data_IF_984083080974
#
_entry.id   IF_984083080974
#
_cell.length_a   1.000
_cell.length_b   1.000
_cell.length_c   1.000
_cell.angle_alpha   90.00
_cell.angle_beta   90.00
_cell.angle_gamma   90.00
#
_symmetry.space_group_name_H-M   'P 1'
#
loop_
_entity.id
_entity.type
_entity.pdbx_description
1 polymer ?
#
# COMPACT_ATOMS: atom_id res chain seq x y z
N UNK A 1 3.14 14.29 14.79
CA UNK A 1 2.01 13.53 14.90
C UNK A 1 0.82 13.72 14.06
N UNK A 2 1.51 12.97 13.09
CA UNK A 2 0.35 12.87 11.40
C UNK A 2 -0.44 11.64 12.03
N UNK A 3 -1.60 11.15 11.22
CA UNK A 3 -2.50 10.64 11.56
C UNK A 3 -3.31 10.28 10.42
N UNK A 4 -3.09 11.39 9.41
CA UNK A 4 -4.09 10.99 8.18
C UNK A 4 -3.03 11.58 7.24
N UNK A 5 -2.60 10.74 6.32
CA UNK A 5 -1.75 11.43 4.99
C UNK A 5 -2.89 10.99 3.73
N UNK A 6 -3.15 12.32 2.97
CA UNK A 6 -3.77 12.07 1.53
C UNK A 6 -2.68 12.59 0.31
N UNK A 7 -2.64 11.83 -0.36
CA UNK A 7 -1.91 12.11 -1.36
C UNK A 7 -2.20 11.85 -2.98
N UNK A 8 -3.26 11.36 -2.75
CA UNK A 8 -4.25 10.82 -3.40
C UNK A 8 -4.22 12.06 -4.94
N UNK A 9 -4.47 11.60 -5.87
CA UNK A 9 -4.48 12.15 -7.51
C UNK A 9 -3.11 12.95 -7.56
N UNK A 10 -2.02 12.48 -7.47
CA UNK A 10 -0.37 12.97 -7.66
C UNK A 10 -0.14 12.51 -8.88
N UNK A 11 1.30 13.21 -9.10
CA UNK A 11 1.85 12.21 -10.16
C UNK A 11 3.40 11.29 -9.52
N UNK A 12 3.34 10.38 -8.21
CA UNK A 12 3.99 10.17 -6.91
C UNK A 12 4.26 8.85 -8.07
N UNK A 13 5.69 8.28 -8.69
CA UNK A 13 6.10 7.82 -9.07
C UNK A 13 6.73 6.43 -7.75
N UNK A 14 7.17 7.06 -6.81
CA UNK A 14 7.80 6.22 -5.48
C UNK A 14 7.44 6.81 -4.51
N UNK A 15 7.24 6.25 -3.17
CA UNK A 15 7.85 6.70 -1.98
C UNK A 15 8.63 6.89 -1.57
N UNK A 16 9.70 8.16 -0.58
CA UNK A 16 10.07 8.28 0.50
C UNK A 16 10.39 7.10 1.86
N UNK A 17 11.74 6.35 1.63
CA UNK A 17 12.07 5.21 2.78
C UNK A 17 11.27 5.64 4.24
N UNK A 18 11.50 7.06 4.39
CA UNK A 18 10.60 7.56 5.54
C UNK A 18 9.39 7.55 5.78
N UNK A 19 8.39 6.97 4.94
CA UNK A 19 6.83 6.92 5.39
C UNK A 19 7.04 6.35 6.35
N UNK A 20 7.61 4.99 6.36
CA UNK A 20 7.70 3.84 7.70
C UNK A 20 7.64 4.55 9.16
N UNK A 21 8.79 5.41 9.11
CA UNK A 21 9.10 6.33 10.12
C UNK A 21 7.37 7.24 10.69
N UNK A 22 6.15 7.30 10.01
CA UNK A 22 5.33 7.61 10.13
C UNK A 22 4.20 6.74 11.12
N UNK A 23 4.83 6.83 12.38
CA UNK A 23 4.59 5.54 13.08
C UNK A 23 3.38 5.91 13.75
N UNK A 24 2.73 6.93 14.09
CA UNK A 24 1.28 7.47 14.45
C UNK A 24 -0.12 7.31 12.88
N UNK A 25 0.77 7.07 12.03
CA UNK A 25 -0.29 7.20 10.80
C UNK A 25 -1.47 6.25 10.67
N UNK A 26 -2.62 6.60 10.79
CA UNK A 26 -3.73 5.44 10.27
C UNK A 26 -4.44 5.17 9.69
N UNK A 27 -4.25 6.54 8.47
CA UNK A 27 -5.03 6.91 7.26
C UNK A 27 -4.16 7.19 6.27
N UNK A 28 -3.79 6.45 4.90
CA UNK A 28 -2.99 6.71 3.85
C UNK A 28 -3.47 6.52 2.74
N UNK A 29 -4.39 7.58 2.13
CA UNK A 29 -4.52 7.48 0.97
C UNK A 29 -3.42 7.59 -0.46
N UNK A 30 -2.96 6.97 -1.17
CA UNK A 30 -2.52 6.57 -2.14
C UNK A 30 -2.64 7.10 -3.86
N UNK A 31 -3.77 6.63 -3.80
CA UNK A 31 -5.23 6.31 -5.12
C UNK A 31 -4.64 7.58 -6.06
N UNK A 32 -4.82 6.93 -7.41
CA UNK A 32 -4.90 7.74 -8.30
C UNK A 32 -3.42 8.45 -8.82
N UNK A 33 -1.93 7.81 -8.59
CA UNK A 33 -1.10 7.60 -8.85
C UNK A 33 -0.69 6.75 -9.98
N UNK A 34 1.31 6.81 -10.01
CA UNK A 34 1.99 6.28 -10.70
C UNK A 34 3.28 5.17 -10.00
N UNK A 35 2.26 4.75 -8.93
CA UNK A 35 3.27 3.86 -8.21
C UNK A 35 3.38 2.23 -8.80
N UNK A 36 4.41 1.90 -8.62
CA UNK A 36 4.86 0.56 -9.38
C UNK A 36 5.72 -0.15 -8.58
N UNK A 37 6.09 -1.47 -8.89
CA UNK A 37 6.81 -2.38 -8.74
C UNK A 37 6.40 -3.51 -7.77
N UNK A 38 7.24 -3.83 -6.98
CA UNK A 38 6.98 -5.00 -5.74
C UNK A 38 5.56 -4.46 -5.06
N UNK A 39 4.20 -4.87 -4.74
CA UNK A 39 3.46 -4.60 -4.25
C UNK A 39 3.82 -4.80 -2.31
N UNK A 40 3.95 -6.39 -2.43
CA UNK A 40 4.39 -7.37 -1.53
C UNK A 40 5.78 -6.34 -0.29
N UNK A 41 6.51 -5.85 -0.99
CA UNK A 41 7.71 -5.32 -0.37
C UNK A 41 7.42 -3.76 0.00
N UNK A 42 6.48 -3.52 -1.18
CA UNK A 42 5.76 -1.76 -0.72
C UNK A 42 5.03 -1.94 0.53
N UNK A 43 4.18 -2.64 0.71
CA UNK A 43 3.00 -2.67 2.28
C UNK A 43 3.82 -3.10 3.56
N UNK A 44 4.98 -3.62 3.15
CA UNK A 44 5.71 -4.52 4.30
C UNK A 44 6.44 -2.99 5.16
N UNK A 45 6.87 -1.81 4.02
CA UNK A 45 7.41 -0.77 4.37
C UNK A 45 6.90 0.27 5.16
N UNK A 46 5.37 -0.10 5.41
CA UNK A 46 4.11 1.32 5.69
C UNK A 46 4.11 1.33 7.45
N UNK A 47 3.74 2.13 7.82
CA UNK A 47 3.81 1.98 9.47
C UNK A 47 3.06 1.25 9.67
N UNK A 48 2.80 0.30 10.48
CA UNK A 48 1.97 -1.15 10.92
C UNK A 48 1.08 -0.57 12.17
N UNK A 49 0.62 0.48 12.42
CA UNK A 49 -0.55 1.47 13.05
C UNK A 49 -1.53 1.64 11.45
N UNK A 50 -1.24 1.53 10.33
CA UNK A 50 -2.47 1.96 9.14
C UNK A 50 -3.50 1.28 9.93
N UNK A 51 -4.58 1.69 9.35
CA UNK A 51 -5.89 1.41 9.53
C UNK A 51 -6.84 1.38 8.31
N UNK A 52 -6.19 2.38 7.71
CA UNK A 52 -6.74 2.62 6.18
C UNK A 52 -5.68 2.97 5.01
N UNK A 53 -5.15 1.85 4.01
CA UNK A 53 -5.22 2.09 3.13
C UNK A 53 -5.65 1.82 1.76
N UNK A 54 -5.57 3.08 0.66
CA UNK A 54 -6.42 2.92 -0.38
C UNK A 54 -4.70 3.08 -1.04
N UNK A 55 -4.54 2.11 -2.09
CA UNK A 55 -3.91 1.65 -3.30
C UNK A 55 -4.10 2.18 -5.07
N UNK A 56 -5.73 2.27 -5.00
CA UNK A 56 -6.39 2.27 -5.72
C UNK A 56 -5.62 3.20 -7.27
N UNK A 57 -6.03 2.32 -8.54
CA UNK A 57 -5.66 3.61 -9.70
C UNK A 57 -4.31 3.75 -9.95
N UNK A 58 -3.29 2.89 -9.17
CA UNK A 58 -1.82 3.08 -9.98
C UNK A 58 -1.44 1.80 -10.68
N UNK A 59 0.16 1.77 -11.10
CA UNK A 59 0.37 1.12 -11.51
C UNK A 59 1.10 -0.07 -11.23
N UNK A 60 0.85 -0.94 -10.04
CA UNK A 60 0.98 -2.10 -9.54
C UNK A 60 0.79 -3.30 -10.34
N UNK A 61 1.60 -4.10 -10.70
CA UNK A 61 1.62 -5.41 -11.38
C UNK A 61 2.18 -6.55 -10.80
N UNK A 62 1.70 -7.96 -11.34
CA UNK A 62 2.69 -8.99 -11.09
C UNK A 62 1.62 -9.75 -9.99
N UNK A 63 2.48 -10.88 -9.18
CA UNK A 63 1.83 -11.19 -7.54
C UNK A 63 1.84 -10.37 -6.56
N UNK A 64 0.97 -11.25 -5.66
CA UNK A 64 0.54 -10.03 -4.30
C UNK A 64 0.32 -11.13 -3.31
N UNK A 65 1.72 -11.30 -2.91
CA UNK A 65 1.27 -12.33 -1.47
C UNK A 65 0.48 -11.24 -0.24
N UNK A 66 -0.46 -12.23 0.44
CA UNK A 66 -1.51 -12.12 1.23
C UNK A 66 -0.90 -11.77 2.55
N UNK A 67 0.15 -13.10 2.59
CA UNK A 67 0.70 -12.66 3.83
C UNK A 67 1.80 -11.49 3.72
N UNK A 68 2.02 -10.77 2.68
CA UNK A 68 3.07 -9.70 3.40
C UNK A 68 2.28 -8.31 4.26
N UNK A 69 0.78 -8.57 4.88
CA UNK A 69 0.35 -8.42 5.28
C UNK A 69 0.67 -8.39 6.98
N UNK A 70 0.72 -9.33 7.14
CA UNK A 70 1.15 -10.08 8.38
C UNK A 70 1.95 -8.75 9.66
N UNK A 71 2.65 -7.58 9.21
CA UNK A 71 3.05 -6.50 9.88
C UNK A 71 1.88 -5.37 10.49
N UNK A 72 0.57 -5.69 9.22
CA UNK A 72 -0.51 -4.35 9.40
C UNK A 72 -1.41 -5.06 10.37
N UNK A 73 -1.01 -5.74 11.57
CA UNK A 73 -2.18 -6.21 12.59
C UNK A 73 -3.41 -5.08 12.98
N UNK A 74 -3.12 -3.86 12.49
CA UNK A 74 -4.67 -3.02 12.44
C UNK A 74 -5.31 -2.67 11.06
N UNK A 75 -4.74 -2.89 10.07
CA UNK A 75 -5.40 -2.37 8.58
C UNK A 75 -6.79 -3.34 8.98
N UNK A 76 -7.57 -2.61 8.73
CA UNK A 76 -9.42 -3.13 8.18
C UNK A 76 -9.86 -2.35 7.21
N UNK A 77 -9.13 -1.82 6.41
CA UNK A 77 -9.79 -1.39 4.85
C UNK A 77 -7.94 -1.52 4.06
N UNK A 78 -8.58 -2.22 3.17
CA UNK A 78 -7.07 -2.33 2.20
C UNK A 78 -7.82 -2.20 0.56
N UNK A 79 -7.76 -1.24 0.05
CA UNK A 79 -8.32 -0.86 -1.27
C UNK A 79 -6.80 -0.90 -2.01
N UNK A 80 -7.29 -2.32 -3.42
CA UNK A 80 -5.99 -2.09 -4.30
C UNK A 80 -6.57 -2.30 -5.57
N UNK A 81 -6.37 -1.74 -6.75
CA UNK A 81 -6.61 -1.75 -7.66
C UNK A 81 -5.41 -1.34 -9.02
N UNK A 82 -5.10 -1.81 -10.02
CA UNK A 82 -4.13 -1.37 -11.16
C UNK A 82 -4.98 -0.74 -12.19
N UNK A 83 -4.30 -0.02 -13.11
CA UNK A 83 -4.52 0.58 -14.43
C UNK A 83 -3.70 0.08 -15.75
N UNK A 84 -2.72 -0.70 -15.03
CA UNK A 84 -2.35 -1.27 -16.25
C UNK A 84 -2.01 -2.86 -16.19
N UNK A 85 -2.76 -3.42 -15.52
CA UNK A 85 -3.25 -5.37 -15.69
C UNK A 85 -3.94 -5.93 -14.38
N UNK A 86 -3.86 -7.07 -14.06
CA UNK A 86 -4.52 -7.61 -13.17
C UNK A 86 -3.35 -8.05 -11.99
N UNK A 87 -3.91 -7.44 -10.83
CA UNK A 87 -2.63 -7.99 -10.00
C UNK A 87 -3.29 -9.80 -9.20
N UNK A 88 -2.38 -10.59 -9.62
CA UNK A 88 -2.70 -12.19 -9.05
C UNK A 88 -2.25 -12.14 -7.95
N UNK A 89 -3.28 -12.41 -6.68
CA UNK A 89 -3.55 -12.83 -5.48
C UNK A 89 -3.06 -14.20 -5.73
N UNK A 90 -1.69 -14.09 -4.63
CA UNK A 90 -1.35 -16.00 -4.43
C UNK A 90 -1.58 -15.57 -2.90
N UNK A 91 -2.04 -16.92 -2.54
CA UNK A 91 -2.17 -17.60 -0.97
C UNK A 91 -0.95 -18.69 -0.76
N UNK A 92 -0.64 -18.65 -0.08
CA UNK A 92 0.67 -19.56 0.25
C UNK A 92 0.34 -21.36 0.38
N UNK A 93 0.33 -21.76 -0.40
CA UNK A 93 0.29 -23.39 -0.49
C UNK A 93 0.86 -23.86 1.07
N UNK A 94 -0.31 -24.88 1.24
CA UNK A 94 0.13 -25.05 2.86
C UNK A 94 0.98 -26.36 2.72
#
# INVERSE_FOLDING_TARGET
>A
NLRELDLSSNALRSLPYCLGNLTRLRTLDLSNNQLNGNLSSFVSGLPSLLEYLSLLNNNFNGSFLLNSLVNQTRLTVFKLSSIVGTIQVQTESF
#
